data_IF_469525781429
#
_entry.id   IF_469525781429
#
_cell.length_a   1.000
_cell.length_b   1.000
_cell.length_c   1.000
_cell.angle_alpha   90.00
_cell.angle_beta   90.00
_cell.angle_gamma   90.00
#
_symmetry.space_group_name_H-M   'P 1'
#
loop_
_entity.id
_entity.type
_entity.pdbx_description
1 polymer ?
#
# COMPACT_ATOMS: atom_id res chain seq x y z
N UNK A 1 19.95 -13.44 -19.12
CA UNK A 1 18.30 -13.17 -19.25
C UNK A 1 17.64 -12.18 -18.31
N UNK A 2 17.95 -10.64 -18.63
CA UNK A 2 17.15 -9.76 -18.10
C UNK A 2 15.40 -9.90 -17.39
N UNK A 3 15.35 -9.99 -16.09
CA UNK A 3 13.97 -9.33 -15.96
C UNK A 3 13.52 -8.81 -16.83
N UNK A 4 12.61 -8.96 -17.02
CA UNK A 4 11.47 -7.58 -17.92
C UNK A 4 10.95 -6.72 -16.91
N UNK A 5 11.40 -5.05 -17.18
CA UNK A 5 10.79 -3.86 -15.82
C UNK A 5 9.58 -4.22 -16.20
N UNK A 6 9.20 -3.74 -14.45
CA UNK A 6 7.95 -3.67 -14.45
C UNK A 6 6.77 -2.35 -14.92
N UNK A 7 5.60 -2.48 -14.90
CA UNK A 7 5.16 -1.02 -15.69
C UNK A 7 5.67 0.33 -15.09
N UNK A 8 5.39 0.20 -14.06
CA UNK A 8 5.76 1.23 -12.92
C UNK A 8 7.20 1.05 -11.87
N UNK A 9 8.07 0.51 -12.28
CA UNK A 9 9.50 0.82 -12.26
C UNK A 9 10.05 1.59 -12.08
N UNK A 10 9.99 2.33 -10.90
CA UNK A 10 11.33 3.51 -10.43
C UNK A 10 10.25 5.09 -10.01
N UNK A 11 9.06 4.68 -10.19
CA UNK A 11 8.07 5.67 -9.89
C UNK A 11 7.82 5.49 -8.21
N UNK A 12 7.73 6.47 -7.92
CA UNK A 12 7.31 6.66 -6.47
C UNK A 12 6.40 7.15 -6.31
N UNK A 13 5.06 7.01 -5.32
CA UNK A 13 3.56 7.65 -5.33
C UNK A 13 3.53 7.70 -3.76
N UNK A 14 3.40 8.94 -3.50
CA UNK A 14 2.43 9.20 -1.95
C UNK A 14 0.80 8.80 -2.12
N UNK A 15 0.50 8.00 -1.53
CA UNK A 15 -1.01 7.41 -1.29
C UNK A 15 -1.39 8.03 0.01
N UNK A 16 -2.70 9.19 -0.24
CA UNK A 16 -3.03 10.31 1.25
C UNK A 16 -4.86 9.30 1.04
N UNK A 17 -5.45 8.44 0.08
CA UNK A 17 -6.22 7.79 0.11
C UNK A 17 -6.70 7.06 1.53
N UNK A 18 -8.18 6.66 1.47
CA UNK A 18 -8.08 5.95 3.06
C UNK A 18 -9.49 4.82 2.61
N UNK A 19 -9.48 3.85 3.57
CA UNK A 19 -10.52 3.22 3.39
C UNK A 19 -10.42 2.06 2.49
N UNK A 20 -10.99 1.89 1.16
CA UNK A 20 -10.96 0.78 0.30
C UNK A 20 -10.45 1.51 -0.97
N UNK A 21 -10.98 1.99 -1.78
CA UNK A 21 -10.73 2.40 -3.26
C UNK A 21 -9.46 2.59 -3.46
N UNK A 22 -9.03 3.46 -2.70
CA UNK A 22 -7.87 4.16 -2.68
C UNK A 22 -6.55 2.93 -2.56
N UNK A 23 -6.67 2.73 -1.08
CA UNK A 23 -5.57 1.46 -0.89
C UNK A 23 -5.46 0.61 -2.05
N UNK A 24 -6.48 -0.09 -2.45
CA UNK A 24 -6.77 -0.75 -4.01
C UNK A 24 -6.14 -0.60 -4.23
N UNK A 25 -6.60 0.78 -5.15
CA UNK A 25 -5.65 1.25 -6.38
C UNK A 25 -4.29 1.28 -5.89
N UNK A 26 -3.95 1.85 -4.84
CA UNK A 26 -2.39 1.74 -4.30
C UNK A 26 -1.46 0.51 -4.63
N UNK A 27 -2.20 -1.00 -4.12
CA UNK A 27 -1.98 -2.12 -3.93
C UNK A 27 -1.27 -2.57 -5.54
N UNK A 28 -2.48 -1.60 -6.34
CA UNK A 28 -2.02 -2.08 -7.68
C UNK A 28 -0.72 -1.59 -8.10
N UNK A 29 -0.76 -0.46 -7.99
CA UNK A 29 0.54 0.39 -8.43
C UNK A 29 1.70 -0.02 -7.99
N UNK A 30 1.74 -0.70 -6.65
CA UNK A 30 2.99 -1.45 -6.18
C UNK A 30 3.25 -2.57 -6.24
N UNK A 31 2.14 -3.68 -6.96
CA UNK A 31 2.42 -4.70 -7.76
C UNK A 31 3.00 -4.58 -9.32
N UNK A 32 2.68 -3.46 -9.79
CA UNK A 32 3.27 -2.57 -11.01
C UNK A 32 4.32 -2.91 -10.77
N UNK A 33 5.30 -2.41 -9.65
CA UNK A 33 6.53 -2.00 -9.59
C UNK A 33 7.10 -0.88 -8.78
N UNK A 34 5.91 0.10 -8.58
CA UNK A 34 6.10 1.55 -8.04
C UNK A 34 6.37 1.21 -6.85
N UNK A 35 7.00 2.05 -6.24
CA UNK A 35 7.30 2.54 -4.43
C UNK A 35 5.87 3.02 -4.18
N UNK A 36 4.89 2.87 -3.59
CA UNK A 36 4.25 3.35 -2.72
C UNK A 36 4.16 3.68 -1.53
N UNK A 37 3.92 4.61 -0.83
CA UNK A 37 4.36 4.97 0.66
C UNK A 37 3.27 5.85 1.16
N UNK A 38 2.52 4.75 1.89
CA UNK A 38 1.36 5.51 3.06
C UNK A 38 1.20 6.84 3.72
N UNK A 39 0.65 7.54 3.14
CA UNK A 39 0.31 8.22 4.42
C UNK A 39 -0.73 8.35 5.30
N UNK A 40 -0.46 8.16 6.86
CA UNK A 40 -1.52 8.14 7.44
C UNK A 40 -1.32 9.37 8.67
N UNK A 41 -2.74 9.74 8.94
CA UNK A 41 -2.60 10.67 10.46
C UNK A 41 -1.84 9.80 11.74
N UNK A 42 -1.65 10.73 12.64
CA UNK A 42 -1.27 10.28 13.70
C UNK A 42 -1.41 9.41 14.42
N UNK A 43 -2.58 8.75 14.30
CA UNK A 43 -3.47 8.23 15.23
C UNK A 43 -3.91 6.73 13.99
N UNK A 44 -2.64 6.75 13.10
CA UNK A 44 -3.51 6.01 12.23
C UNK A 44 -5.00 5.88 11.13
N UNK A 45 -4.60 4.86 10.38
CA UNK A 45 -6.37 4.78 9.61
C UNK A 45 -7.38 4.28 9.76
N UNK A 46 -8.71 4.42 9.94
CA UNK A 46 -9.65 4.37 11.08
C UNK A 46 -9.65 2.54 10.84
N UNK A 47 -9.40 2.34 9.59
CA UNK A 47 -9.47 0.55 9.00
C UNK A 47 -9.00 -0.26 10.11
N UNK A 48 -7.43 0.22 10.27
CA UNK A 48 -6.78 -0.61 11.17
C UNK A 48 -7.21 -1.71 12.85
N UNK A 49 -8.34 -0.39 12.97
CA UNK A 49 -8.88 -1.50 14.15
C UNK A 49 -9.84 -2.18 14.24
N UNK A 50 -10.54 -2.50 12.60
CA UNK A 50 -11.44 -3.40 12.16
C UNK A 50 -11.20 -5.08 12.43
N UNK A 51 -11.84 -5.49 12.61
CA UNK A 51 -11.29 -7.05 12.69
C UNK A 51 -11.69 -7.93 11.57
N UNK A 52 -11.19 -8.85 11.51
CA UNK A 52 -9.75 -9.63 12.18
C UNK A 52 -8.60 -8.76 12.25
N UNK A 53 -8.53 -8.89 13.69
CA UNK A 53 -6.83 -8.37 14.48
C UNK A 53 -5.95 -9.22 14.13
N UNK A 54 -4.85 -9.17 13.60
CA UNK A 54 -3.58 -9.81 14.31
C UNK A 54 -2.95 -9.20 14.98
N UNK A 55 -2.52 -10.45 15.96
CA UNK A 55 -1.43 -9.80 17.46
C UNK A 55 -0.80 -9.79 16.54
N UNK A 56 0.25 -8.34 17.26
CA UNK A 56 1.48 -7.71 17.07
C UNK A 56 2.27 -8.44 16.86
N UNK A 57 3.40 -9.13 16.05
CA UNK A 57 4.59 -9.89 15.61
C UNK A 57 4.33 -11.28 15.47
N UNK A 58 2.45 -11.50 15.02
CA UNK A 58 1.92 -12.49 14.12
C UNK A 58 1.91 -12.41 12.57
N UNK A 59 3.18 -12.38 12.02
CA UNK A 59 2.83 -11.84 10.67
C UNK A 59 4.27 -12.59 9.67
#
# INVERSE_FOLDING_TARGET
MSIPKKALEGIKILDLTQIYAGPYCSMLFADMGAEVIKIEPPWGEIIRDNPPLVKQGEG
#
